data_IF_324517494131
#
_entry.id   IF_324517494131
#
_cell.length_a   1.000
_cell.length_b   1.000
_cell.length_c   1.000
_cell.angle_alpha   90.00
_cell.angle_beta   90.00
_cell.angle_gamma   90.00
#
_symmetry.space_group_name_H-M   'P 1'
#
loop_
_entity.id
_entity.type
_entity.pdbx_description
1 polymer ?
#
# COMPACT_ATOMS: atom_id res chain seq x y z
N UNK A 1 -33.23 -49.23 -0.37
CA UNK A 1 -32.23 -48.86 -0.97
C UNK A 1 -32.12 -47.46 -1.41
N UNK A 2 -33.72 -46.21 -1.23
CA UNK A 2 -33.41 -45.27 -1.51
C UNK A 2 -32.86 -44.34 -0.94
N UNK A 3 -32.88 -44.75 0.71
CA UNK A 3 -32.69 -43.27 1.48
C UNK A 3 -31.47 -42.94 2.03
N UNK A 4 -30.69 -43.55 1.09
CA UNK A 4 -29.07 -43.53 1.41
C UNK A 4 -28.67 -42.63 0.43
N UNK A 5 -29.34 -42.64 -0.63
CA UNK A 5 -28.76 -41.34 -1.75
C UNK A 5 -28.89 -40.32 -1.34
N UNK A 6 -30.36 -40.03 -0.68
CA UNK A 6 -31.01 -38.38 -0.34
C UNK A 6 -30.12 -37.57 0.76
N UNK A 7 -29.40 -38.57 1.53
CA UNK A 7 -28.64 -38.24 2.45
C UNK A 7 -27.26 -37.70 2.06
N UNK A 8 -26.76 -38.03 0.47
CA UNK A 8 -25.74 -37.51 0.09
C UNK A 8 -25.82 -36.38 -0.50
N UNK A 9 -26.84 -36.46 -0.65
CA UNK A 9 -27.53 -34.84 -1.74
C UNK A 9 -27.44 -33.91 -0.75
N UNK A 10 -28.19 -34.16 0.46
CA UNK A 10 -28.30 -33.12 1.52
C UNK A 10 -27.32 -32.25 1.69
N UNK A 11 -25.85 -33.50 2.24
CA UNK A 11 -24.66 -33.46 2.53
C UNK A 11 -24.01 -32.27 1.64
N UNK A 12 -23.81 -32.84 0.44
CA UNK A 12 -23.10 -32.14 -0.27
C UNK A 12 -23.72 -30.65 -0.73
N UNK A 13 -25.13 -30.56 -0.64
CA UNK A 13 -25.48 -29.45 -0.90
C UNK A 13 -25.14 -28.43 0.05
N UNK A 14 -25.31 -28.83 1.74
CA UNK A 14 -24.90 -28.60 2.69
C UNK A 14 -23.12 -27.72 2.54
N UNK A 15 -22.27 -28.52 2.10
CA UNK A 15 -20.97 -28.26 2.02
C UNK A 15 -20.76 -27.29 0.85
N UNK A 16 -21.46 -27.42 -0.41
CA UNK A 16 -21.67 -25.66 -1.20
C UNK A 16 -21.64 -24.65 -0.53
N UNK A 17 -22.88 -24.45 0.30
CA UNK A 17 -23.24 -23.17 1.29
C UNK A 17 -22.23 -23.18 1.57
N UNK A 18 -21.23 -24.18 2.22
CA UNK A 18 -19.89 -23.08 3.20
C UNK A 18 -19.08 -22.48 2.45
N UNK A 19 -19.31 -22.99 1.27
CA UNK A 19 -18.10 -22.48 0.14
C UNK A 19 -17.85 -21.23 -0.22
N UNK A 20 -19.22 -20.73 0.17
CA UNK A 20 -19.68 -18.69 -0.60
C UNK A 20 -19.58 -18.06 -0.22
N UNK A 21 -18.59 -18.13 1.70
CA UNK A 21 -18.37 -17.34 2.40
C UNK A 21 -17.20 -16.27 2.48
N UNK A 22 -16.52 -15.84 1.38
CA UNK A 22 -15.57 -14.68 1.63
C UNK A 22 -15.74 -13.54 0.46
N UNK A 23 -16.92 -13.23 0.32
CA UNK A 23 -16.62 -11.78 -0.92
C UNK A 23 -15.50 -11.12 -0.53
N UNK A 24 -14.59 -11.05 -0.84
CA UNK A 24 -13.64 -10.05 -1.42
C UNK A 24 -14.14 -9.27 -1.80
N UNK A 25 -15.09 -8.25 -1.45
CA UNK A 25 -15.40 -6.48 -2.06
C UNK A 25 -13.56 -6.27 -2.51
N UNK A 26 -13.98 -6.13 -3.80
CA UNK A 26 -12.54 -5.56 -4.46
C UNK A 26 -13.36 -4.15 -4.09
N UNK A 27 -12.56 -3.41 -3.89
CA UNK A 27 -12.46 -1.97 -3.46
C UNK A 27 -13.06 -1.34 -4.30
N UNK A 28 -14.49 -0.50 -4.59
CA UNK A 28 -15.01 -0.24 -5.75
C UNK A 28 -14.02 0.96 -6.18
N UNK A 29 -14.00 0.89 -7.50
CA UNK A 29 -13.52 2.05 -7.76
C UNK A 29 -14.28 3.52 -7.49
N UNK A 30 -13.11 4.20 -6.97
CA UNK A 30 -13.82 5.56 -6.27
C UNK A 30 -13.86 6.16 -7.27
N UNK A 31 -15.04 6.73 -8.04
CA UNK A 31 -15.03 7.88 -8.33
C UNK A 31 -14.51 9.03 -8.54
N UNK A 32 -13.87 9.02 -7.03
CA UNK A 32 -13.22 10.19 -6.63
C UNK A 32 -12.64 11.11 -7.19
N UNK A 33 -12.63 12.15 -7.60
CA UNK A 33 -11.56 13.12 -8.42
C UNK A 33 -10.65 13.79 -7.17
N UNK A 34 -9.35 13.23 -7.26
CA UNK A 34 -8.25 13.72 -6.57
C UNK A 34 -7.10 15.14 -7.25
N UNK A 35 -7.39 16.37 -6.80
CA UNK A 35 -5.67 16.59 -7.15
C UNK A 35 -4.68 16.48 -6.40
N UNK A 36 -3.59 16.21 -6.58
CA UNK A 36 -2.34 15.93 -5.59
C UNK A 36 -1.44 17.49 -6.06
N UNK A 37 -1.18 17.56 -5.11
CA UNK A 37 0.03 18.96 -4.79
C UNK A 37 1.14 18.02 -4.80
N UNK A 38 2.03 18.15 -5.56
CA UNK A 38 3.43 17.32 -5.20
C UNK A 38 4.48 18.14 -4.91
N UNK A 39 5.25 18.26 -3.86
CA UNK A 39 6.54 18.94 -2.75
C UNK A 39 7.24 18.74 -4.16
N UNK A 40 8.90 19.78 -4.52
CA UNK A 40 9.39 19.29 -5.68
C UNK A 40 10.63 18.27 -4.99
N UNK A 41 10.94 18.11 -4.01
CA UNK A 41 11.66 17.06 -3.55
C UNK A 41 11.38 15.52 -3.65
N UNK A 42 10.12 15.04 -4.15
CA UNK A 42 9.75 14.11 -4.14
C UNK A 42 10.56 12.80 -5.57
N UNK A 43 10.97 11.83 -5.46
CA UNK A 43 11.56 11.15 -6.53
C UNK A 43 10.06 10.99 -6.84
N UNK A 44 11.37 10.83 -8.67
CA UNK A 44 10.76 10.96 -9.93
C UNK A 44 9.84 9.35 -10.21
N UNK A 45 10.46 8.47 -9.43
CA UNK A 45 9.33 7.04 -9.39
C UNK A 45 8.14 7.40 -8.85
N UNK A 46 7.66 8.39 -7.65
CA UNK A 46 6.98 7.99 -6.51
C UNK A 46 5.49 8.88 -7.57
N UNK A 47 6.87 10.38 -7.80
CA UNK A 47 5.72 11.11 -8.78
C UNK A 47 4.89 10.73 -9.73
N UNK A 48 5.43 9.83 -10.64
CA UNK A 48 4.98 9.31 -12.05
C UNK A 48 3.84 8.02 -11.33
N UNK A 49 4.23 7.74 -10.58
CA UNK A 49 2.94 6.32 -9.75
C UNK A 49 1.84 7.85 -9.54
N UNK A 50 1.98 9.00 -8.62
CA UNK A 50 0.78 9.78 -8.08
C UNK A 50 0.21 10.01 -9.77
N UNK A 51 0.83 10.54 -10.13
CA UNK A 51 -0.09 11.01 -11.45
C UNK A 51 -0.47 10.27 -12.48
N UNK A 52 -0.03 8.74 -12.33
CA UNK A 52 -0.63 7.42 -12.54
C UNK A 52 -2.09 7.33 -12.17
N UNK A 53 -2.45 7.54 -10.96
CA UNK A 53 -3.75 7.24 -10.61
C UNK A 53 -4.84 7.81 -11.35
N UNK A 54 -5.64 6.81 -11.95
CA UNK A 54 -6.81 7.25 -11.99
C UNK A 54 -7.77 8.42 -11.20
N UNK A 55 -8.62 9.23 -11.91
CA UNK A 55 -8.88 10.60 -11.23
C UNK A 55 -7.95 11.62 -10.93
N UNK A 56 -6.82 11.75 -10.92
CA UNK A 56 -6.68 12.58 -10.84
C UNK A 56 -7.22 13.93 -11.88
N UNK A 57 -7.42 15.04 -10.94
CA UNK A 57 -8.09 15.56 -11.84
C UNK A 57 -7.71 17.28 -11.19
N UNK A 58 -7.18 18.27 -11.94
CA UNK A 58 -6.88 19.64 -11.12
C UNK A 58 -8.03 20.14 -10.94
N UNK A 59 -8.95 20.10 -11.02
CA UNK A 59 -9.95 21.10 -10.42
C UNK A 59 -11.07 20.48 -9.35
N UNK A 60 -10.22 19.04 -8.97
CA UNK A 60 -11.40 18.29 -7.88
C UNK A 60 -11.56 19.21 -6.61
N UNK A 61 -12.72 18.67 -5.84
CA UNK A 61 -12.84 19.49 -4.69
C UNK A 61 -11.79 19.07 -3.24
N UNK A 62 -11.19 18.16 -3.53
CA UNK A 62 -10.18 17.24 -2.88
C UNK A 62 -9.11 17.35 -3.46
N UNK A 63 -8.22 17.96 -2.30
CA UNK A 63 -6.50 18.48 -2.94
C UNK A 63 -5.76 17.46 -1.86
N UNK A 64 -4.70 16.82 -2.32
CA UNK A 64 -3.99 15.76 -1.60
C UNK A 64 -2.56 16.53 -1.34
N UNK A 65 -2.28 17.47 -0.87
CA UNK A 65 -0.83 17.94 -0.76
C UNK A 65 0.15 16.75 -0.24
N UNK A 66 1.27 16.56 -0.65
CA UNK A 66 2.49 15.78 -0.19
C UNK A 66 3.20 16.49 0.47
N UNK A 67 3.66 16.35 1.81
CA UNK A 67 4.73 17.35 2.65
C UNK A 67 5.77 16.81 2.59
N UNK A 68 5.94 15.53 2.91
CA UNK A 68 7.53 14.89 2.82
C UNK A 68 7.61 13.52 2.58
N UNK A 69 8.73 12.93 2.14
CA UNK A 69 8.66 11.93 1.96
C UNK A 69 10.64 11.20 2.27
N UNK A 70 10.37 10.49 3.32
CA UNK A 70 11.59 9.98 3.96
C UNK A 70 11.65 8.71 3.85
N UNK A 71 12.80 8.20 2.93
CA UNK A 71 13.23 6.61 2.74
C UNK A 71 14.54 6.61 3.55
N UNK A 72 14.63 5.73 4.57
CA UNK A 72 15.73 5.25 5.13
C UNK A 72 16.07 3.39 5.33
N UNK A 73 17.45 3.60 4.85
CA UNK A 73 17.75 1.84 5.16
C UNK A 73 18.62 1.59 6.04
N UNK A 74 18.42 0.26 6.92
CA UNK A 74 19.13 0.09 7.98
C UNK A 74 19.56 -0.59 8.20
N UNK A 75 21.16 -0.96 8.73
CA UNK A 75 21.44 -2.53 9.25
C UNK A 75 21.14 -3.10 10.64
N UNK A 76 20.27 -4.14 10.56
CA UNK A 76 20.17 -4.67 11.36
C UNK A 76 21.06 -6.00 11.88
N UNK A 77 22.15 -5.85 12.97
CA UNK A 77 22.64 -6.66 14.06
C UNK A 77 22.05 -7.55 14.58
N UNK A 78 22.76 -9.04 14.28
CA UNK A 78 21.86 -10.16 15.06
C UNK A 78 22.83 -10.38 16.44
N UNK A 79 22.58 -9.76 17.45
CA UNK A 79 23.76 -10.49 18.64
C UNK A 79 25.31 -10.11 18.89
N UNK A 80 25.51 -10.97 18.86
CA UNK A 80 27.11 -10.47 18.90
C UNK A 80 27.75 -10.58 17.46
N UNK A 81 27.17 -10.91 17.23
CA UNK A 81 27.80 -11.07 15.26
C UNK A 81 28.20 -9.07 14.79
N UNK A 82 29.03 -9.31 14.60
CA UNK A 82 29.81 -7.84 13.48
C UNK A 82 29.69 -8.00 12.39
N UNK A 83 28.79 -8.83 11.49
CA UNK A 83 27.98 -8.71 10.46
C UNK A 83 26.48 -8.73 10.51
N UNK A 84 25.97 -7.82 9.87
CA UNK A 84 24.30 -7.39 9.71
C UNK A 84 23.96 -8.69 8.90
N UNK A 85 23.17 -9.09 9.18
CA UNK A 85 22.76 -10.32 8.17
C UNK A 85 21.56 -9.66 7.51
N UNK A 86 20.45 -8.81 8.25
CA UNK A 86 19.09 -8.06 7.63
C UNK A 86 19.35 -6.79 7.48
N UNK A 87 18.92 -6.26 6.28
CA UNK A 87 18.44 -4.87 6.18
C UNK A 87 16.72 -4.27 6.60
N UNK A 88 16.60 -3.53 7.40
CA UNK A 88 15.50 -2.92 7.02
C UNK A 88 15.46 -1.58 6.44
N UNK A 89 14.46 -1.41 5.52
CA UNK A 89 13.92 -0.08 5.00
C UNK A 89 12.82 0.32 5.71
N UNK A 90 12.90 1.41 5.66
CA UNK A 90 11.64 2.33 6.45
C UNK A 90 10.91 3.92 5.35
N UNK A 91 10.05 3.46 4.60
CA UNK A 91 9.12 4.58 3.97
C UNK A 91 8.51 5.97 4.97
N UNK A 92 8.56 6.57 5.28
CA UNK A 92 7.41 7.42 5.71
C UNK A 92 7.00 8.69 4.75
N UNK A 93 6.03 8.90 4.57
CA UNK A 93 5.45 10.09 3.91
C UNK A 93 3.81 10.55 4.62
N UNK A 94 4.17 11.94 4.84
CA UNK A 94 3.44 12.71 5.50
C UNK A 94 1.96 13.60 4.17
N UNK A 95 1.38 13.64 4.49
CA UNK A 95 0.05 14.24 3.36
C UNK A 95 -0.97 15.08 4.59
N UNK A 96 -1.13 16.16 3.68
CA UNK A 96 -2.34 16.72 4.22
C UNK A 96 -3.59 16.72 3.20
N UNK A 97 -4.55 16.43 3.49
CA UNK A 97 -5.94 16.56 2.69
C UNK A 97 -6.55 17.80 3.23
N UNK A 98 -7.16 18.48 2.13
CA UNK A 98 -7.93 19.76 1.97
C UNK A 98 -8.94 19.63 0.88
N UNK A 99 -10.10 20.56 1.42
CA UNK A 99 -11.09 21.56 0.49
C UNK A 99 -11.08 22.63 0.46
N UNK A 100 -11.86 22.73 -0.31
CA UNK A 100 -12.38 24.74 -0.12
C UNK A 100 -12.53 25.23 0.65
N UNK A 101 -12.41 24.44 1.61
CA UNK A 101 -12.60 25.02 3.07
C UNK A 101 -11.67 25.21 4.09
N UNK A 102 -10.74 24.29 3.90
CA UNK A 102 -9.11 24.56 4.27
C UNK A 102 -8.70 22.74 4.75
N UNK A 103 -7.35 22.30 5.58
CA UNK A 103 -7.27 21.25 5.67
C UNK A 103 -8.67 20.61 6.48
N UNK A 104 -8.98 19.66 5.96
CA UNK A 104 -9.05 18.42 6.75
C UNK A 104 -8.71 17.73 7.67
N UNK A 105 -7.66 17.23 7.25
CA UNK A 105 -7.04 16.18 7.83
C UNK A 105 -5.27 16.49 7.57
N UNK A 106 -4.41 15.81 8.39
CA UNK A 106 -3.06 15.52 8.17
C UNK A 106 -2.69 14.20 8.78
N UNK A 107 -1.80 13.41 7.93
CA UNK A 107 -1.56 11.65 8.29
C UNK A 107 -0.20 11.82 7.76
N UNK A 108 0.11 10.95 9.04
CA UNK A 108 1.50 10.09 8.38
C UNK A 108 1.62 8.49 8.32
N UNK A 109 2.29 8.09 7.27
CA UNK A 109 2.17 6.58 6.90
C UNK A 109 3.42 6.44 6.94
N UNK A 110 3.93 5.23 7.33
CA UNK A 110 4.72 4.41 7.55
C UNK A 110 4.84 2.82 6.82
N UNK A 111 6.03 2.86 5.89
CA UNK A 111 5.76 1.37 5.63
C UNK A 111 7.11 0.82 5.75
N UNK A 112 7.33 -0.43 6.46
CA UNK A 112 8.81 -0.64 6.46
C UNK A 112 8.38 -2.30 6.03
N UNK A 113 9.76 -2.73 5.69
CA UNK A 113 10.18 -4.02 4.70
C UNK A 113 11.55 -4.66 4.77
N UNK A 114 11.73 -5.83 5.83
CA UNK A 114 12.95 -6.56 6.25
C UNK A 114 13.77 -7.42 4.34
N UNK A 115 15.17 -7.29 4.37
CA UNK A 115 15.58 -8.20 3.47
C UNK A 115 17.15 -8.99 4.14
N UNK A 116 17.54 -9.65 3.45
CA UNK A 116 18.08 -10.13 3.77
C UNK A 116 19.82 -9.58 2.87
N UNK A 117 20.36 -9.46 3.69
CA UNK A 117 22.04 -8.76 3.05
C UNK A 117 22.45 -9.67 2.72
N UNK A 118 23.06 -9.28 1.43
CA UNK A 118 24.67 -10.13 0.44
C UNK A 118 25.65 -9.56 0.41
N UNK A 119 26.25 -9.91 1.38
CA UNK A 119 27.87 -9.58 1.07
C UNK A 119 28.52 -9.84 -0.23
N UNK A 120 27.95 -11.49 -0.84
CA UNK A 120 28.52 -11.80 -1.71
C UNK A 120 28.60 -11.22 -3.17
N UNK A 121 27.03 -10.61 -3.28
CA UNK A 121 26.50 -9.97 -4.44
C UNK A 121 25.74 -8.70 -4.13
N UNK A 122 26.71 -7.41 -4.09
CA UNK A 122 25.92 -6.14 -3.60
C UNK A 122 25.15 -5.85 -4.91
N UNK A 123 25.21 -6.09 -6.02
CA UNK A 123 24.16 -5.56 -6.64
C UNK A 123 23.00 -6.46 -7.27
N UNK A 124 22.69 -7.78 -6.57
CA UNK A 124 21.41 -8.33 -6.31
C UNK A 124 21.02 -7.41 -4.78
N UNK A 125 21.70 -7.35 -4.09
CA UNK A 125 20.90 -6.50 -3.06
C UNK A 125 20.35 -5.50 -3.37
N UNK A 126 21.07 -4.41 -4.01
CA UNK A 126 20.60 -3.48 -4.55
C UNK A 126 19.60 -3.59 -5.53
N UNK A 127 19.00 -4.48 -6.34
CA UNK A 127 18.04 -4.45 -7.03
C UNK A 127 16.81 -5.40 -6.42
N UNK A 128 17.13 -5.70 -4.89
CA UNK A 128 16.45 -6.03 -4.46
C UNK A 128 15.32 -5.10 -3.39
N UNK A 129 16.53 -4.10 -2.66
CA UNK A 129 16.07 -2.89 -2.17
C UNK A 129 15.33 -1.92 -3.14
N UNK A 130 15.89 -2.05 -4.13
CA UNK A 130 15.00 -1.23 -5.13
C UNK A 130 13.68 -1.45 -5.58
N UNK A 131 13.31 -2.74 -5.53
CA UNK A 131 11.93 -3.32 -5.98
C UNK A 131 11.30 -3.59 -4.79
N UNK A 132 12.27 -3.28 -3.38
CA UNK A 132 11.01 -3.64 -2.21
C UNK A 132 10.56 -1.75 -2.11
N UNK A 133 11.43 -0.69 -2.29
CA UNK A 133 11.14 0.19 -2.23
C UNK A 133 9.89 0.69 -3.42
N UNK A 134 10.06 0.02 -4.42
CA UNK A 134 8.64 0.04 -5.70
C UNK A 134 7.59 -0.22 -4.97
N UNK A 135 7.42 -1.22 -4.51
CA UNK A 135 6.62 -2.23 -3.52
C UNK A 135 6.05 -1.53 -2.46
N UNK A 136 6.73 -0.33 -1.95
CA UNK A 136 6.72 -0.10 -0.41
C UNK A 136 5.77 1.91 -0.87
N UNK A 137 6.21 1.89 -2.33
CA UNK A 137 5.36 3.24 -2.79
C UNK A 137 3.99 2.39 -3.14
N UNK A 138 4.20 1.82 -3.51
CA UNK A 138 2.77 1.01 -4.35
C UNK A 138 1.90 1.49 -2.86
N UNK A 139 2.21 0.48 -1.56
CA UNK A 139 1.38 0.56 -0.26
C UNK A 139 1.13 1.65 0.53
N UNK A 140 1.82 2.69 -0.10
CA UNK A 140 1.68 4.12 0.44
C UNK A 140 0.29 4.91 -0.68
N UNK A 141 0.54 4.84 -1.57
CA UNK A 141 -0.24 5.06 -2.32
C UNK A 141 -1.87 4.17 -2.33
N UNK A 142 -1.74 3.41 -2.19
CA UNK A 142 -3.01 2.17 -1.75
C UNK A 142 -3.61 2.64 -0.46
N UNK A 143 -2.73 3.19 0.65
CA UNK A 143 -3.16 3.82 1.83
C UNK A 143 -3.50 5.27 1.62
N UNK A 144 -3.07 5.92 0.52
CA UNK A 144 -3.39 7.52 0.75
C UNK A 144 -4.76 7.16 0.30
N UNK A 145 -5.20 6.15 -0.89
CA UNK A 145 -6.68 5.96 -1.67
C UNK A 145 -7.46 6.11 -0.66
N UNK A 146 -7.09 4.89 0.21
CA UNK A 146 -7.99 4.47 1.63
C UNK A 146 -8.84 5.33 2.43
N UNK A 147 -7.40 6.31 3.26
CA UNK A 147 -8.03 7.51 3.63
C UNK A 147 -8.55 8.62 3.07
N UNK A 148 -8.80 8.95 1.55
CA UNK A 148 -9.42 9.91 0.88
C UNK A 148 -10.80 9.15 0.54
N UNK A 149 -10.92 8.30 0.52
CA UNK A 149 -12.30 7.41 0.14
C UNK A 149 -13.10 7.56 1.63
N UNK A 150 -12.22 7.04 2.52
CA UNK A 150 -13.05 7.28 4.08
C UNK A 150 -13.07 8.63 4.24
N UNK A 151 -12.96 9.77 4.14
CA UNK A 151 -13.25 11.60 4.10
C UNK A 151 -14.81 11.61 3.35
N UNK A 152 -15.01 10.62 2.30
CA UNK A 152 -15.92 10.88 1.14
C UNK A 152 -17.18 10.47 1.33
N UNK A 153 -17.14 9.12 3.02
CA UNK A 153 -17.88 8.54 3.22
C UNK A 153 -18.62 9.16 3.86
#
# INVERSE_FOLDING_TARGET
MMFSRQKYIFTFSLVLMMSSGCGFMPLQNTTTKINFTIAKDLPKSFKAKILAIPNHEESSKLEVAVNSYDFKKYEVFGGVSIRSLEGELKLSLSISISSKNGIIKTKNFVVMKRYKTNELNPFSQNEAVKLLRDQMEDSLIEQIMLEVNLIEM
#
